data_IF_279275303180
#
_entry.id   IF_279275303180
#
_cell.length_a   1.000
_cell.length_b   1.000
_cell.length_c   1.000
_cell.angle_alpha   90.00
_cell.angle_beta   90.00
_cell.angle_gamma   90.00
#
_symmetry.space_group_name_H-M   'P 1'
#
loop_
_entity.id
_entity.type
_entity.pdbx_description
1 polymer ?
#
# COMPACT_ATOMS: atom_id res chain seq x y z
N UNK A 1 -22.99 16.79 -38.79
CA UNK A 1 -21.98 16.05 -39.85
C UNK A 1 -20.87 16.28 -38.50
N UNK A 2 -19.98 15.53 -37.48
CA UNK A 2 -19.99 14.16 -37.68
C UNK A 2 -19.84 14.57 -35.91
N UNK A 3 -20.91 13.44 -35.15
CA UNK A 3 -20.37 12.62 -33.87
C UNK A 3 -20.62 11.64 -34.27
N UNK A 4 -19.37 11.28 -33.63
CA UNK A 4 -18.85 9.58 -33.87
C UNK A 4 -17.74 9.52 -32.47
N UNK A 5 -18.34 8.55 -31.62
CA UNK A 5 -18.07 8.02 -30.59
C UNK A 5 -19.35 7.32 -29.64
N UNK A 6 -19.85 6.17 -30.21
CA UNK A 6 -20.65 5.22 -29.62
C UNK A 6 -20.39 4.38 -28.55
N UNK A 7 -20.50 4.39 -27.04
CA UNK A 7 -20.34 3.45 -26.41
C UNK A 7 -22.07 3.94 -24.98
N UNK A 8 -23.02 4.12 -25.58
CA UNK A 8 -24.26 4.64 -25.07
C UNK A 8 -24.75 3.30 -24.92
N UNK A 9 -24.61 2.82 -23.62
CA UNK A 9 -25.78 1.64 -22.75
C UNK A 9 -26.89 1.90 -23.31
N UNK A 10 -27.76 1.08 -24.08
CA UNK A 10 -28.67 1.06 -24.67
C UNK A 10 -30.08 1.26 -23.22
N UNK A 11 -30.05 2.88 -22.41
CA UNK A 11 -31.32 3.31 -21.66
C UNK A 11 -32.22 2.75 -22.47
N UNK A 12 -33.23 2.13 -22.04
CA UNK A 12 -34.68 2.03 -22.54
C UNK A 12 -36.43 3.06 -22.73
N UNK A 13 -35.39 4.70 -21.96
CA UNK A 13 -36.00 5.43 -22.43
C UNK A 13 -35.58 6.86 -21.91
N UNK A 14 -36.20 8.00 -22.34
CA UNK A 14 -35.13 9.21 -22.23
C UNK A 14 -34.99 9.73 -20.73
N UNK A 15 -34.18 9.71 -20.36
CA UNK A 15 -33.63 10.00 -18.99
C UNK A 15 -33.17 11.60 -19.51
N UNK A 16 -32.99 12.32 -18.15
CA UNK A 16 -32.35 13.37 -17.71
C UNK A 16 -30.76 13.71 -16.70
N UNK A 17 -30.18 14.15 -17.33
CA UNK A 17 -28.82 14.01 -16.72
C UNK A 17 -28.51 16.17 -16.12
N UNK A 18 -28.39 16.22 -15.09
CA UNK A 18 -27.76 16.90 -14.03
C UNK A 18 -26.93 17.04 -14.22
N UNK A 19 -26.07 18.28 -15.08
CA UNK A 19 -24.65 18.29 -14.55
C UNK A 19 -24.34 19.55 -13.96
N UNK A 20 -23.62 19.32 -12.12
CA UNK A 20 -23.64 20.74 -11.51
C UNK A 20 -22.25 21.36 -11.86
N UNK A 21 -22.14 21.68 -13.32
CA UNK A 21 -21.08 22.59 -13.58
C UNK A 21 -21.59 23.53 -14.86
N UNK A 22 -20.97 24.67 -15.61
CA UNK A 22 -21.49 25.42 -16.69
C UNK A 22 -21.02 24.47 -17.80
N UNK A 23 -21.72 24.80 -18.64
CA UNK A 23 -21.00 24.52 -19.88
C UNK A 23 -19.43 25.18 -20.55
N UNK A 24 -19.01 26.29 -20.10
CA UNK A 24 -18.02 26.68 -20.18
C UNK A 24 -16.74 25.93 -19.72
N UNK A 25 -16.98 25.51 -18.72
CA UNK A 25 -15.94 24.65 -17.56
C UNK A 25 -15.88 23.35 -18.44
N UNK A 26 -16.79 22.60 -18.87
CA UNK A 26 -17.46 21.24 -19.79
C UNK A 26 -16.57 21.52 -20.95
N UNK A 27 -16.17 22.39 -21.46
CA UNK A 27 -15.68 22.45 -23.05
C UNK A 27 -14.30 23.06 -22.87
N UNK A 28 -13.91 23.77 -21.72
CA UNK A 28 -12.38 24.18 -21.75
C UNK A 28 -11.60 23.85 -20.61
N UNK A 29 -12.43 22.98 -19.33
CA UNK A 29 -11.64 23.25 -17.90
C UNK A 29 -11.57 21.60 -17.83
N UNK A 30 -12.00 20.68 -18.61
CA UNK A 30 -12.33 19.03 -18.48
C UNK A 30 -11.41 18.56 -19.46
N UNK A 31 -11.04 17.38 -18.99
CA UNK A 31 -10.33 17.18 -20.42
C UNK A 31 -11.09 15.83 -20.93
N UNK A 32 -10.83 15.54 -22.39
CA UNK A 32 -11.89 14.85 -23.11
C UNK A 32 -11.39 13.55 -22.96
N UNK A 33 -11.00 12.82 -22.63
CA UNK A 33 -10.35 11.58 -21.99
C UNK A 33 -9.29 12.04 -20.16
N UNK A 34 -9.49 10.84 -19.40
CA UNK A 34 -9.02 10.80 -18.43
C UNK A 34 -7.83 9.83 -18.65
N UNK A 35 -6.27 10.28 -17.89
CA UNK A 35 -5.15 9.29 -18.39
C UNK A 35 -5.57 7.83 -17.81
N UNK A 36 -4.63 7.26 -18.43
CA UNK A 36 -4.44 5.69 -17.93
C UNK A 36 -3.89 6.00 -16.81
N UNK A 37 -4.37 4.26 -15.51
CA UNK A 37 -4.01 4.55 -14.20
C UNK A 37 -2.14 3.98 -14.53
N UNK A 38 -1.73 3.03 -15.30
CA UNK A 38 -0.06 2.85 -15.53
C UNK A 38 0.29 3.46 -15.56
N UNK A 39 0.04 5.10 -15.44
CA UNK A 39 0.85 6.42 -16.03
C UNK A 39 1.49 7.39 -14.66
N UNK A 40 0.28 6.91 -13.38
CA UNK A 40 0.71 7.58 -12.31
C UNK A 40 -0.14 6.52 -11.46
N UNK A 41 0.03 5.48 -11.06
CA UNK A 41 -0.27 4.29 -10.27
C UNK A 41 1.21 3.60 -10.12
N UNK A 42 0.99 3.06 -7.95
CA UNK A 42 1.95 2.19 -8.38
C UNK A 42 2.40 1.10 -8.70
N UNK A 43 3.22 0.90 -9.41
CA UNK A 43 3.84 -0.27 -10.35
C UNK A 43 4.41 -1.52 -9.89
N UNK A 44 4.35 -1.32 -8.05
CA UNK A 44 5.44 -2.43 -7.69
C UNK A 44 4.48 -3.61 -7.79
N UNK A 45 3.17 -3.97 -7.41
CA UNK A 45 2.02 -4.76 -7.16
C UNK A 45 2.26 -5.96 -8.96
N UNK A 46 1.77 -4.80 -9.98
CA UNK A 46 2.18 -5.34 -11.32
C UNK A 46 3.53 -5.67 -11.09
N UNK A 47 4.28 -5.49 -11.29
CA UNK A 47 5.80 -5.57 -11.55
C UNK A 47 5.94 -6.73 -11.32
N UNK A 48 5.68 -6.98 -9.74
CA UNK A 48 6.04 -8.85 -9.22
C UNK A 48 5.04 -9.33 -9.72
N UNK A 49 3.67 -9.82 -10.12
CA UNK A 49 3.08 -10.06 -10.93
C UNK A 49 2.99 -10.34 -12.41
N UNK A 50 4.23 -9.25 -12.84
CA UNK A 50 4.77 -9.70 -14.16
C UNK A 50 5.99 -10.41 -14.15
N UNK A 51 6.73 -10.57 -13.17
CA UNK A 51 7.86 -11.25 -12.94
C UNK A 51 7.71 -12.58 -12.35
N UNK A 52 6.61 -12.68 -11.78
CA UNK A 52 6.38 -14.13 -11.58
C UNK A 52 6.16 -15.08 -12.70
N UNK A 53 5.72 -14.87 -13.92
CA UNK A 53 5.65 -16.03 -14.99
C UNK A 53 7.20 -15.54 -15.96
N UNK A 54 7.91 -15.39 -15.34
CA UNK A 54 9.36 -14.56 -16.15
C UNK A 54 9.20 -13.99 -17.22
N UNK A 55 8.49 -13.16 -17.09
CA UNK A 55 8.55 -11.86 -17.70
C UNK A 55 9.76 -10.87 -17.45
N UNK A 56 11.11 -11.24 -17.28
CA UNK A 56 12.10 -10.36 -17.00
C UNK A 56 12.82 -9.23 -17.94
N UNK A 57 12.03 -8.75 -19.44
CA UNK A 57 12.19 -7.80 -19.74
C UNK A 57 10.86 -6.70 -20.16
N UNK A 58 11.06 -5.94 -18.58
CA UNK A 58 9.98 -4.65 -18.49
C UNK A 58 9.99 -3.96 -19.58
N UNK A 59 11.14 -3.29 -20.01
CA UNK A 59 11.53 -2.44 -21.10
C UNK A 59 11.22 -2.73 -22.22
N UNK A 60 11.18 -3.74 -22.90
CA UNK A 60 10.57 -3.84 -24.27
C UNK A 60 9.15 -4.67 -24.42
N UNK A 61 8.55 -4.59 -22.81
CA UNK A 61 6.92 -5.34 -23.34
C UNK A 61 6.97 -4.03 -23.73
N UNK A 62 5.28 -4.67 -24.49
CA UNK A 62 4.60 -4.34 -25.17
C UNK A 62 3.28 -3.29 -24.50
N UNK A 63 3.87 -2.62 -24.03
CA UNK A 63 2.65 -1.63 -23.19
C UNK A 63 1.78 -0.86 -24.12
N UNK A 64 0.71 -0.98 -24.15
CA UNK A 64 -0.49 0.04 -25.21
C UNK A 64 0.35 1.17 -24.37
N UNK A 65 0.33 1.56 -23.29
CA UNK A 65 0.81 3.13 -23.00
C UNK A 65 2.12 2.71 -22.11
N UNK A 66 3.48 2.77 -22.57
CA UNK A 66 4.46 2.62 -21.75
C UNK A 66 4.43 3.61 -20.31
N UNK A 67 4.48 2.73 -19.13
CA UNK A 67 5.07 3.99 -17.86
C UNK A 67 6.64 4.46 -18.55
N UNK A 68 6.67 5.73 -17.63
CA UNK A 68 7.82 6.01 -17.28
C UNK A 68 8.86 5.47 -16.85
N UNK A 69 10.04 5.22 -16.78
CA UNK A 69 11.32 4.34 -16.36
C UNK A 69 11.58 4.54 -15.46
N UNK A 70 11.60 5.91 -14.71
CA UNK A 70 11.60 6.25 -13.14
C UNK A 70 10.84 5.39 -12.22
N UNK A 71 9.49 5.61 -13.00
CA UNK A 71 8.26 4.39 -11.90
C UNK A 71 8.60 3.24 -12.17
N UNK A 72 9.19 2.66 -13.25
CA UNK A 72 9.65 1.07 -12.96
C UNK A 72 10.85 0.94 -12.36
N UNK A 73 11.43 1.66 -12.47
CA UNK A 73 12.94 1.87 -11.73
C UNK A 73 12.47 1.63 -10.15
N UNK A 74 11.51 2.95 -9.44
CA UNK A 74 11.04 3.15 -8.12
C UNK A 74 10.32 1.64 -7.43
N UNK A 75 9.36 0.77 -8.65
CA UNK A 75 9.27 -0.20 -8.41
C UNK A 75 9.70 -1.32 -8.03
N UNK A 76 10.85 -1.80 -8.67
CA UNK A 76 11.68 -2.30 -8.77
C UNK A 76 12.64 -2.28 -7.68
N UNK A 77 13.18 -1.18 -7.31
CA UNK A 77 13.82 -0.78 -6.01
C UNK A 77 13.05 -0.98 -4.75
N UNK A 78 11.79 -0.58 -4.41
CA UNK A 78 10.95 -0.82 -3.91
C UNK A 78 10.63 -2.35 -3.27
N UNK A 79 10.46 -3.41 -4.52
CA UNK A 79 10.24 -4.90 -4.50
C UNK A 79 11.78 -5.28 -4.24
N UNK A 80 13.45 -4.84 -4.67
CA UNK A 80 14.11 -5.26 -4.28
C UNK A 80 14.74 -5.22 -1.96
N UNK A 81 14.08 -4.01 -1.67
CA UNK A 81 13.73 -3.21 -0.71
C UNK A 81 13.71 -4.05 0.22
N UNK A 82 12.07 -4.75 -0.08
CA UNK A 82 11.10 -5.63 0.07
C UNK A 82 11.66 -7.09 0.39
N UNK A 83 12.80 -7.32 -0.06
CA UNK A 83 13.43 -8.61 -0.47
C UNK A 83 12.26 -9.96 -1.34
N UNK A 84 11.87 -9.17 -2.21
CA UNK A 84 10.92 -9.72 -2.97
C UNK A 84 11.50 -9.99 -3.86
N UNK A 85 12.86 -9.30 -4.40
CA UNK A 85 13.59 -9.13 -5.44
C UNK A 85 15.07 -9.62 -5.02
N UNK A 86 15.76 -10.16 -6.06
CA UNK A 86 17.43 -9.78 -5.67
C UNK A 86 18.60 -8.49 -6.52
N UNK A 87 19.45 -8.34 -5.91
CA UNK A 87 19.65 -7.23 -6.78
C UNK A 87 20.37 -7.43 -8.16
N UNK A 88 20.54 -8.56 -8.71
CA UNK A 88 19.97 -9.05 -10.30
C UNK A 88 18.38 -9.00 -11.05
N UNK A 89 17.54 -8.52 -9.99
CA UNK A 89 16.35 -8.36 -10.42
C UNK A 89 15.21 -9.86 -10.53
N UNK A 90 16.11 -10.93 -10.28
CA UNK A 90 15.46 -12.03 -10.08
C UNK A 90 14.53 -12.43 -8.94
N UNK A 91 13.41 -12.87 -9.30
CA UNK A 91 12.22 -13.48 -8.04
C UNK A 91 13.54 -14.12 -6.92
N UNK A 92 13.36 -13.74 -5.65
CA UNK A 92 13.74 -14.36 -4.42
C UNK A 92 12.25 -16.14 -3.92
N UNK A 93 12.77 -16.62 -3.45
CA UNK A 93 12.04 -17.48 -2.76
C UNK A 93 10.87 -16.78 -2.16
N UNK A 94 11.42 -15.87 -1.32
CA UNK A 94 10.15 -15.07 -0.44
C UNK A 94 9.25 -14.33 -1.14
N UNK A 95 9.67 -13.75 -2.40
CA UNK A 95 8.86 -12.90 -3.67
C UNK A 95 8.13 -14.26 -4.21
N UNK A 96 8.51 -15.03 -4.48
CA UNK A 96 7.42 -16.14 -5.02
C UNK A 96 6.21 -16.78 -4.10
N UNK A 97 6.65 -16.72 -2.56
CA UNK A 97 5.35 -16.82 -1.75
C UNK A 97 4.56 -15.14 -1.48
N UNK A 98 5.35 -14.13 -1.82
CA UNK A 98 5.16 -12.99 -1.35
C UNK A 98 3.84 -12.41 -3.07
N UNK A 99 4.24 -13.21 -4.15
CA UNK A 99 3.16 -13.09 -5.39
C UNK A 99 2.13 -13.42 -5.48
N UNK A 100 1.81 -14.73 -3.99
CA UNK A 100 0.85 -15.26 -4.18
C UNK A 100 -0.23 -15.05 -3.32
N UNK A 101 -0.08 -13.71 -2.56
CA UNK A 101 -0.83 -13.21 -2.06
C UNK A 101 -1.62 -11.72 -2.58
N UNK A 102 -3.26 -11.88 -2.67
CA UNK A 102 -3.65 -10.88 -3.08
C UNK A 102 -3.69 -9.30 -1.88
N UNK A 103 -2.81 -9.01 -1.77
CA UNK A 103 -2.91 -7.73 -1.15
C UNK A 103 -1.38 -6.80 -1.63
N UNK A 104 -1.54 -5.85 -1.54
CA UNK A 104 -0.19 -4.96 -1.12
C UNK A 104 0.59 -5.19 -0.48
N UNK A 105 1.89 -4.99 -1.48
CA UNK A 105 3.63 -5.48 -1.19
C UNK A 105 4.04 -5.78 0.12
N UNK A 106 3.88 -4.11 0.98
CA UNK A 106 4.12 -3.99 2.08
C UNK A 106 3.51 -4.57 3.26
N UNK A 107 1.73 -4.94 2.94
CA UNK A 107 1.13 -5.79 3.66
C UNK A 107 1.53 -7.04 3.57
N UNK A 108 1.78 -7.72 2.56
CA UNK A 108 2.67 -8.67 2.16
C UNK A 108 3.58 -9.55 2.84
N UNK A 109 4.75 -8.15 2.99
CA UNK A 109 5.96 -8.56 3.68
C UNK A 109 5.70 -8.71 4.98
N UNK A 110 4.99 -7.32 5.81
CA UNK A 110 4.45 -7.36 7.36
C UNK A 110 3.96 -8.63 7.28
N UNK A 111 3.27 -9.36 6.54
CA UNK A 111 2.58 -10.57 7.37
C UNK A 111 3.68 -11.68 7.01
N UNK A 112 4.90 -11.66 6.51
CA UNK A 112 5.55 -12.91 5.93
C UNK A 112 6.60 -11.90 7.46
N UNK A 113 6.75 -11.03 7.65
CA UNK A 113 7.74 -10.85 9.11
C UNK A 113 6.77 -11.47 10.61
N UNK A 114 5.64 -11.68 10.45
CA UNK A 114 5.05 -12.32 11.20
C UNK A 114 5.09 -13.73 11.73
N UNK A 115 5.81 -14.86 10.78
CA UNK A 115 6.14 -15.65 11.05
C UNK A 115 7.95 -15.59 12.06
N UNK A 116 8.17 -14.72 12.04
CA UNK A 116 9.53 -14.27 13.09
C UNK A 116 9.15 -13.26 14.02
N UNK A 117 8.03 -12.73 14.18
CA UNK A 117 7.53 -12.30 14.97
C UNK A 117 6.02 -11.88 15.34
N UNK A 118 5.59 -13.18 16.18
CA UNK A 118 4.44 -13.73 16.76
C UNK A 118 3.25 -12.64 17.39
N UNK A 119 2.13 -12.34 16.63
CA UNK A 119 0.88 -12.03 17.10
C UNK A 119 -0.46 -12.25 16.15
N UNK A 120 -1.47 -12.67 16.70
CA UNK A 120 -3.01 -12.18 16.01
C UNK A 120 -3.78 -10.93 16.18
N UNK A 121 -3.64 -10.01 15.50
CA UNK A 121 -4.59 -9.07 15.17
C UNK A 121 -5.82 -9.29 15.16
N UNK A 122 -6.42 -8.51 16.44
CA UNK A 122 -8.22 -8.96 16.76
C UNK A 122 -8.38 -7.43 16.52
N UNK A 123 -8.94 -6.76 15.55
CA UNK A 123 -9.71 -5.53 15.48
C UNK A 123 -10.94 -5.71 16.05
N UNK A 124 -11.41 -5.38 16.44
CA UNK A 124 -12.78 -4.33 17.19
C UNK A 124 -13.12 -3.30 16.70
N UNK A 125 -13.82 -2.95 15.47
CA UNK A 125 -15.17 -2.16 15.72
C UNK A 125 -15.36 -1.86 14.47
N UNK A 126 -17.45 -2.06 13.97
CA UNK A 126 -18.05 -2.02 12.80
C UNK A 126 -18.00 -3.32 12.16
N UNK A 127 -19.34 -3.41 12.45
CA UNK A 127 -19.81 -5.23 12.15
C UNK A 127 -20.07 -5.12 10.65
N UNK A 128 -20.02 -4.38 9.59
CA UNK A 128 -20.12 -4.90 8.24
C UNK A 128 -18.69 -4.85 7.70
N UNK A 129 -17.79 -3.70 8.25
CA UNK A 129 -16.27 -4.14 7.92
C UNK A 129 -15.47 -5.48 8.56
N UNK A 130 -15.88 -5.75 9.88
CA UNK A 130 -15.48 -6.96 10.38
C UNK A 130 -15.69 -8.06 9.97
N UNK A 131 -16.97 -8.30 9.02
CA UNK A 131 -17.68 -9.36 8.36
C UNK A 131 -16.36 -9.79 6.92
N UNK A 132 -15.96 -8.06 6.31
CA UNK A 132 -15.18 -8.25 5.04
C UNK A 132 -14.03 -8.76 5.45
N UNK A 133 -13.39 -8.30 6.38
CA UNK A 133 -12.05 -8.61 7.36
C UNK A 133 -12.13 -9.76 7.85
N UNK A 134 -13.56 -10.55 8.15
CA UNK A 134 -12.95 -12.21 8.94
C UNK A 134 -13.19 -12.97 7.57
N UNK A 135 -13.84 -12.84 6.16
CA UNK A 135 -13.91 -13.28 5.19
C UNK A 135 -12.21 -13.39 4.26
N UNK A 136 -11.89 -12.10 4.53
CA UNK A 136 -10.24 -12.11 3.88
C UNK A 136 -9.46 -12.43 4.86
N UNK A 137 -9.12 -12.21 6.27
CA UNK A 137 -9.07 -13.04 7.36
C UNK A 137 -8.39 -14.75 6.60
N UNK A 138 -9.81 -15.25 6.64
CA UNK A 138 -9.81 -16.89 6.01
C UNK A 138 -8.89 -17.13 5.10
N UNK A 139 -9.46 -16.12 3.99
CA UNK A 139 -8.72 -16.75 3.05
C UNK A 139 -7.13 -16.70 2.77
N UNK A 140 -7.06 -15.46 3.93
CA UNK A 140 -5.05 -15.64 3.92
C UNK A 140 -4.77 -16.63 4.87
N UNK A 141 -5.43 -16.92 5.87
CA UNK A 141 -5.78 -18.51 6.58
C UNK A 141 -5.05 -19.90 5.82
N UNK A 142 -6.14 -20.02 4.42
CA UNK A 142 -6.06 -20.74 3.69
C UNK A 142 -4.57 -20.92 3.04
N UNK A 143 -4.38 -19.77 2.31
CA UNK A 143 -3.06 -19.50 1.97
C UNK A 143 -1.89 -19.59 2.70
N UNK A 144 -1.52 -19.38 3.73
CA UNK A 144 -1.00 -19.99 4.74
C UNK A 144 -0.98 -21.55 4.90
N UNK A 145 -1.98 -21.92 4.99
CA UNK A 145 -2.14 -23.77 5.39
C UNK A 145 -1.09 -24.04 4.16
N UNK A 146 -1.33 -23.34 2.95
CA UNK A 146 -1.02 -23.95 1.71
C UNK A 146 0.82 -24.14 1.72
N UNK A 147 1.00 -22.63 2.07
CA UNK A 147 2.83 -22.46 1.95
C UNK A 147 3.23 -23.08 3.41
N UNK A 148 2.46 -24.05 3.94
CA UNK A 148 3.16 -24.49 5.41
C UNK A 148 3.41 -23.00 6.64
N UNK A 149 2.87 -22.43 6.71
CA UNK A 149 3.34 -21.13 7.15
C UNK A 149 2.79 -21.18 8.48
N UNK A 150 3.61 -21.38 9.72
CA UNK A 150 2.90 -21.23 10.91
C UNK A 150 2.16 -20.42 11.85
N UNK A 151 0.86 -20.67 12.12
CA UNK A 151 -0.02 -19.42 12.62
C UNK A 151 0.34 -19.16 13.98
N UNK A 152 0.99 -18.91 14.48
CA UNK A 152 1.56 -18.45 15.90
C UNK A 152 0.86 -17.14 16.77
N UNK A 153 0.72 -17.63 17.82
CA UNK A 153 -0.07 -16.29 18.78
C UNK A 153 0.74 -16.41 20.15
N UNK A 154 1.58 -15.29 20.35
CA UNK A 154 2.30 -15.00 22.13
C UNK A 154 1.29 -14.95 22.76
N UNK A 155 1.31 -15.16 24.02
CA UNK A 155 0.59 -14.93 24.71
C UNK A 155 0.67 -13.73 25.36
N UNK A 156 -0.74 -13.40 25.26
CA UNK A 156 -1.64 -11.88 25.30
C UNK A 156 -0.85 -11.15 26.81
N UNK A 157 -0.46 -12.10 27.91
CA UNK A 157 -0.04 -10.61 29.38
C UNK A 157 1.44 -11.42 28.94
N UNK A 158 2.12 -11.77 27.91
CA UNK A 158 3.48 -11.34 27.23
C UNK A 158 3.91 -9.92 27.38
N UNK A 159 4.47 -9.43 27.61
CA UNK A 159 4.77 -7.94 27.67
C UNK A 159 5.35 -7.85 26.29
N UNK A 160 5.90 -8.85 25.51
CA UNK A 160 6.54 -8.11 24.13
C UNK A 160 5.42 -9.12 23.34
N UNK A 161 4.03 -8.77 23.61
CA UNK A 161 3.33 -9.15 22.82
C UNK A 161 2.64 -8.08 21.76
N UNK A 162 2.74 -6.66 22.25
CA UNK A 162 2.75 -5.73 21.25
C UNK A 162 3.78 -5.19 21.09
N UNK A 163 4.97 -5.53 21.30
CA UNK A 163 6.30 -4.80 20.81
C UNK A 163 6.30 -6.62 19.38
N UNK A 164 6.37 -7.10 19.85
CA UNK A 164 6.26 -8.26 18.01
C UNK A 164 5.35 -7.89 17.10
N UNK A 165 3.92 -7.22 17.55
CA UNK A 165 3.02 -6.57 16.29
C UNK A 165 3.95 -5.73 16.15
N UNK A 166 3.96 -4.22 16.98
CA UNK A 166 4.76 -3.17 16.24
C UNK A 166 5.68 -3.75 15.34
N UNK A 167 7.03 -4.24 15.60
CA UNK A 167 8.30 -4.93 14.55
C UNK A 167 7.82 -5.52 13.57
N UNK A 168 6.92 -6.33 13.46
CA UNK A 168 6.24 -6.83 12.03
C UNK A 168 5.57 -6.14 11.19
N UNK A 169 4.75 -5.37 11.90
CA UNK A 169 4.74 -3.96 11.13
C UNK A 169 5.96 -3.46 10.44
N UNK A 170 6.21 -3.04 11.11
CA UNK A 170 7.19 -2.18 11.10
C UNK A 170 8.40 -3.08 9.77
N UNK A 171 8.39 -4.52 9.84
CA UNK A 171 9.09 -5.26 8.82
C UNK A 171 8.43 -4.64 7.50
N UNK A 172 7.41 -4.67 7.36
CA UNK A 172 6.59 -4.23 5.90
C UNK A 172 6.45 -2.88 5.65
N UNK A 173 6.43 -1.91 6.54
CA UNK A 173 6.28 -0.75 6.20
C UNK A 173 7.41 0.54 6.65
N UNK A 174 8.61 -0.05 6.71
CA UNK A 174 10.07 0.64 7.43
C UNK A 174 10.38 1.90 6.37
N UNK A 175 9.83 1.86 5.32
CA UNK A 175 9.94 3.10 4.26
C UNK A 175 8.60 4.17 4.82
N UNK A 176 7.60 3.90 5.54
CA UNK A 176 6.56 4.63 5.80
C UNK A 176 6.75 5.28 7.05
N UNK A 177 8.10 5.85 7.42
CA UNK A 177 7.82 6.52 9.01
C UNK A 177 8.57 7.67 9.11
N UNK A 178 8.35 8.39 10.00
CA UNK A 178 8.41 9.93 10.50
C UNK A 178 9.34 10.22 11.53
N UNK A 179 9.87 10.83 11.85
CA UNK A 179 10.42 11.23 13.23
C UNK A 179 9.89 12.64 13.38
N UNK A 180 9.75 12.94 14.97
CA UNK A 180 9.23 14.27 15.45
C UNK A 180 10.95 14.89 15.55
N UNK A 181 10.91 16.20 14.69
CA UNK A 181 11.64 17.38 14.88
C UNK A 181 11.36 18.39 16.21
N UNK A 182 12.57 19.16 16.81
CA UNK A 182 12.50 19.99 17.55
C UNK A 182 11.31 21.14 17.24
N UNK A 183 11.28 21.06 16.00
CA UNK A 183 10.69 22.35 15.36
C UNK A 183 9.18 22.12 15.81
N UNK A 184 8.86 21.19 16.18
CA UNK A 184 7.24 20.68 16.64
C UNK A 184 6.32 20.09 15.29
N UNK A 185 6.79 19.63 14.19
CA UNK A 185 6.02 18.62 13.21
C UNK A 185 6.82 17.31 12.93
N UNK A 186 6.31 16.21 12.69
CA UNK A 186 7.15 15.18 12.00
C UNK A 186 7.94 15.20 10.16
N UNK A 187 8.92 15.14 10.21
CA UNK A 187 9.38 14.83 9.17
C UNK A 187 9.86 13.37 8.57
N UNK A 188 9.23 12.96 7.22
CA UNK A 188 9.32 11.72 6.28
C UNK A 188 10.97 11.31 6.28
N UNK A 189 11.04 10.33 6.88
CA UNK A 189 12.82 9.17 6.94
C UNK A 189 13.34 9.44 5.41
N UNK A 190 12.26 9.37 4.24
CA UNK A 190 12.55 9.20 3.09
C UNK A 190 12.69 10.67 2.53
N UNK A 191 11.61 11.36 2.14
CA UNK A 191 11.89 12.56 1.29
C UNK A 191 12.23 13.94 2.56
N UNK A 192 12.25 13.87 3.10
CA UNK A 192 12.44 15.16 4.64
C UNK A 192 11.02 15.94 3.98
N UNK A 193 10.11 15.18 3.98
CA UNK A 193 8.40 16.34 4.06
C UNK A 193 8.03 16.23 5.34
N UNK A 194 7.36 18.12 5.47
CA UNK A 194 6.79 17.94 6.32
C UNK A 194 5.58 17.77 6.64
N UNK A 195 5.27 16.56 7.72
CA UNK A 195 3.73 16.09 7.55
C UNK A 195 3.19 16.34 9.22
N UNK A 196 1.83 15.67 9.15
CA UNK A 196 0.92 16.10 10.43
C UNK A 196 0.38 14.92 10.66
N UNK A 197 0.67 14.65 12.02
CA UNK A 197 -0.63 13.52 12.63
C UNK A 197 -2.17 14.00 12.06
N UNK A 198 -2.74 13.16 11.20
CA UNK A 198 -4.17 13.39 10.98
C UNK A 198 -5.07 13.29 12.56
N UNK A 199 -6.60 14.47 12.22
CA UNK A 199 -6.71 14.13 13.66
C UNK A 199 -7.60 13.36 14.23
N UNK A 200 -7.53 12.25 12.82
CA UNK A 200 -8.69 10.59 13.21
C UNK A 200 -7.19 9.77 14.35
N UNK A 201 -5.85 10.40 14.74
CA UNK A 201 -5.29 9.64 15.06
C UNK A 201 -5.25 9.62 16.24
N UNK A 202 -5.58 8.20 17.16
CA UNK A 202 -5.96 8.22 18.26
C UNK A 202 -4.80 8.23 19.75
N UNK A 203 -3.55 9.15 19.16
CA UNK A 203 -2.60 9.45 19.50
C UNK A 203 -2.54 10.82 20.82
N UNK A 204 -2.32 10.72 22.28
CA UNK A 204 -2.86 12.01 22.47
C UNK A 204 -1.26 12.58 22.75
N UNK A 205 -0.44 11.89 22.34
CA UNK A 205 1.07 12.12 22.84
C UNK A 205 1.68 12.08 21.37
N UNK A 206 2.90 13.38 20.74
CA UNK A 206 3.58 13.00 19.39
C UNK A 206 4.65 12.32 20.15
N UNK A 207 4.85 11.10 19.91
CA UNK A 207 6.07 9.73 19.54
C UNK A 207 7.03 10.46 19.04
N UNK A 208 8.24 10.55 19.12
CA UNK A 208 9.38 10.79 18.48
C UNK A 208 9.70 10.05 16.97
N UNK A 209 9.26 8.74 17.48
CA UNK A 209 9.15 7.96 15.76
C UNK A 209 7.63 7.28 15.78
N UNK A 210 7.16 7.22 14.51
CA UNK A 210 5.99 7.06 13.84
C UNK A 210 6.15 6.41 13.00
N UNK A 211 5.43 5.20 12.29
CA UNK A 211 4.55 4.39 11.72
C UNK A 211 3.78 4.97 10.99
N UNK A 212 3.50 4.97 9.50
CA UNK A 212 2.21 5.33 9.16
C UNK A 212 2.05 4.48 8.16
N UNK A 213 0.53 4.00 7.76
CA UNK A 213 0.08 3.39 6.50
C UNK A 213 -0.90 4.29 5.57
N UNK A 214 -1.07 5.41 5.48
CA UNK A 214 -1.17 6.19 4.48
C UNK A 214 -1.05 7.81 4.54
N UNK A 215 -0.90 8.14 3.60
CA UNK A 215 -0.45 9.48 3.30
C UNK A 215 -1.36 10.68 2.58
N UNK A 216 -2.11 11.49 3.23
CA UNK A 216 -3.03 11.96 2.62
C UNK A 216 -2.67 13.51 2.47
N UNK A 217 -2.82 14.02 1.08
CA UNK A 217 -2.32 14.74 0.30
C UNK A 217 -2.94 16.03 0.12
N UNK A 218 -3.35 17.34 1.02
CA UNK A 218 -4.74 18.26 1.36
C UNK A 218 -3.50 19.36 0.91
N UNK A 219 -4.47 20.42 1.73
CA UNK A 219 -3.74 21.53 1.81
C UNK A 219 -2.64 21.57 2.49
N UNK A 220 -2.48 20.31 3.82
CA UNK A 220 -1.34 20.28 4.46
C UNK A 220 -0.95 18.79 4.04
N UNK A 221 -0.02 18.14 4.95
CA UNK A 221 0.36 16.85 4.26
C UNK A 221 0.07 16.28 5.88
N UNK A 222 -0.86 14.83 5.94
CA UNK A 222 -1.21 14.05 6.95
C UNK A 222 -1.04 12.74 6.95
N UNK A 223 -0.37 12.49 7.76
CA UNK A 223 -0.29 10.66 7.84
C UNK A 223 -1.76 10.50 8.99
N UNK A 224 -1.96 8.91 8.33
CA UNK A 224 -3.13 7.99 8.96
C UNK A 224 -2.62 6.93 9.46
N UNK A 225 -3.63 6.58 10.28
CA UNK A 225 -3.30 5.48 11.19
C UNK A 225 -2.04 4.92 11.63
N UNK A 226 -1.43 5.94 12.54
CA UNK A 226 -0.14 5.87 13.07
C UNK A 226 -0.07 5.33 14.23
N UNK A 227 1.12 4.57 14.62
CA UNK A 227 1.92 3.98 15.80
C UNK A 227 3.24 4.63 16.24
N UNK A 228 3.29 4.26 17.35
CA UNK A 228 4.36 4.77 18.11
C UNK A 228 5.65 3.34 17.98
N UNK A 229 6.90 3.60 17.46
CA UNK A 229 7.67 2.88 17.29
C UNK A 229 9.27 3.43 17.85
N UNK A 230 9.81 2.58 18.28
CA UNK A 230 11.59 2.98 18.95
C UNK A 230 12.17 2.41 17.66
N UNK A 231 13.27 4.10 17.35
CA UNK A 231 14.16 4.06 15.95
C UNK A 231 15.23 3.09 16.00
N UNK A 232 15.67 2.13 17.34
CA UNK A 232 16.29 0.80 17.31
C UNK A 232 15.92 0.25 16.58
N UNK A 233 15.03 -0.20 16.14
CA UNK A 233 14.21 -1.43 15.48
C UNK A 233 14.32 -1.12 14.14
N UNK A 234 14.50 0.30 13.50
CA UNK A 234 15.00 0.12 12.05
C UNK A 234 16.16 -0.11 11.28
N UNK A 235 17.02 -0.19 12.38
CA UNK A 235 18.47 -0.46 12.57
C UNK A 235 19.00 -2.08 12.29
N UNK A 236 17.75 -2.58 13.09
CA UNK A 236 17.76 -4.37 13.26
C UNK A 236 16.88 -4.84 11.89
N UNK A 237 16.29 -4.39 11.31
CA UNK A 237 15.59 -4.75 9.93
C UNK A 237 16.49 -4.92 8.52
#
# INVERSE_FOLDING_TARGET
>A
MHAKGQDVLVEKKSGKCFRLYTEKSFKNDLQDQTYPEILWSNLANTVLNLKKPGIDDLVHLDFMDPPAPETLMWALEVLNYLGALDVDGNLTKLGEVTSEFPLVLRWQRCWLSVQSSTAPMRFSQYLQCCQAADNVRQQLVRIMARFNLKLCGTDFNSRDYYINIRKAVLAGHFMQVAHFEKSGNHLTVKDDQVVHLHPSTFLDHKPEWVIYNEYVLTSRIFIRTVKDIWGEWLIDI
#
